data_IF_995544127186
#
_entry.id   IF_995544127186
#
_cell.length_a   1.000
_cell.length_b   1.000
_cell.length_c   1.000
_cell.angle_alpha   90.00
_cell.angle_beta   90.00
_cell.angle_gamma   90.00
#
_symmetry.space_group_name_H-M   'P 1'
#
loop_
_entity.id
_entity.type
_entity.pdbx_description
1 polymer ?
#
# COMPACT_ATOMS: atom_id res chain seq x y z
N UNK A 1 -21.17 -10.02 36.40
CA UNK A 1 -21.99 -9.18 35.41
C UNK A 1 -21.28 -7.51 34.94
N UNK A 2 -20.66 -7.05 36.00
CA UNK A 2 -19.47 -6.05 35.08
C UNK A 2 -18.58 -6.25 34.67
N UNK A 3 -18.16 -7.84 34.83
CA UNK A 3 -17.15 -8.30 33.73
C UNK A 3 -17.25 -8.41 32.30
N UNK A 4 -18.62 -9.37 32.21
CA UNK A 4 -19.25 -9.14 31.09
C UNK A 4 -19.41 -8.29 30.30
N UNK A 5 -19.43 -6.98 30.59
CA UNK A 5 -19.71 -5.43 29.58
C UNK A 5 -18.63 -4.86 29.60
N UNK A 6 -17.20 -5.04 30.46
CA UNK A 6 -16.16 -4.91 30.23
C UNK A 6 -15.43 -5.08 29.15
N UNK A 7 -16.05 -7.17 29.15
CA UNK A 7 -15.63 -7.73 27.86
C UNK A 7 -16.11 -7.23 26.49
N UNK A 8 -17.40 -7.05 26.76
CA UNK A 8 -18.39 -6.17 25.62
C UNK A 8 -17.71 -4.87 25.09
N UNK A 9 -17.92 -4.32 25.84
CA UNK A 9 -16.70 -3.03 25.76
C UNK A 9 -15.08 -2.83 24.99
N UNK A 10 -14.81 -4.10 25.64
CA UNK A 10 -13.43 -3.80 25.08
C UNK A 10 -13.41 -4.63 23.41
N UNK A 11 -13.94 -5.93 23.31
CA UNK A 11 -14.65 -6.27 22.07
C UNK A 11 -14.71 -5.51 21.02
N UNK A 12 -15.99 -4.23 21.54
CA UNK A 12 -16.32 -3.06 20.59
C UNK A 12 -15.22 -2.01 20.23
N UNK A 13 -14.50 -2.34 21.19
CA UNK A 13 -13.41 -1.57 21.14
C UNK A 13 -12.40 -1.84 20.10
N UNK A 14 -12.24 -2.94 20.10
CA UNK A 14 -11.06 -3.95 19.55
C UNK A 14 -11.37 -3.49 17.65
N UNK A 15 -13.05 -4.14 17.68
CA UNK A 15 -13.51 -4.20 16.18
C UNK A 15 -13.66 -2.73 15.60
N UNK A 16 -13.74 -1.95 16.49
CA UNK A 16 -13.52 0.18 16.01
C UNK A 16 -12.23 0.33 15.39
N UNK A 17 -11.27 0.12 16.18
CA UNK A 17 -9.90 0.31 15.92
C UNK A 17 -9.35 -0.66 14.69
N UNK A 18 -9.77 -1.66 14.48
CA UNK A 18 -9.39 -2.76 13.52
C UNK A 18 -10.18 -1.82 11.77
N UNK A 19 -11.51 -1.20 12.15
CA UNK A 19 -12.15 -1.25 11.13
C UNK A 19 -11.74 0.16 10.58
N UNK A 20 -11.14 1.32 11.72
CA UNK A 20 -10.12 2.55 11.38
C UNK A 20 -9.01 2.12 10.42
N UNK A 21 -8.27 1.10 11.42
CA UNK A 21 -7.08 0.43 10.90
C UNK A 21 -7.11 0.09 8.90
N UNK A 22 -8.59 -0.58 8.77
CA UNK A 22 -8.46 -1.09 7.33
C UNK A 22 -8.67 0.03 6.79
N UNK A 23 -9.43 1.00 6.74
CA UNK A 23 -10.25 2.10 6.38
C UNK A 23 -9.14 3.31 5.93
N UNK A 24 -7.89 3.50 7.00
CA UNK A 24 -6.70 3.86 6.47
C UNK A 24 -5.85 3.48 5.75
N UNK A 25 -5.57 1.88 5.97
CA UNK A 25 -4.60 1.02 4.65
C UNK A 25 -5.24 1.07 3.16
N UNK A 26 -6.54 1.46 3.32
CA UNK A 26 -7.80 1.09 1.85
C UNK A 26 -7.22 2.52 1.22
N UNK A 27 -7.17 3.52 2.19
CA UNK A 27 -7.02 5.10 1.66
C UNK A 27 -5.14 5.23 1.69
N UNK A 28 -4.30 4.96 1.99
CA UNK A 28 -2.87 4.99 1.86
C UNK A 28 -2.70 3.95 0.46
N UNK A 29 -2.95 2.78 0.43
CA UNK A 29 -3.32 1.90 -0.90
C UNK A 29 -3.40 2.26 -2.15
N UNK A 30 -4.84 3.52 -1.93
CA UNK A 30 -5.33 4.34 -2.78
C UNK A 30 -4.42 5.85 -3.48
N UNK A 31 -4.34 6.02 -2.37
CA UNK A 31 -2.95 7.04 -2.44
C UNK A 31 -1.85 6.66 -3.63
N UNK A 32 -0.83 5.53 -2.69
CA UNK A 32 0.24 5.10 -3.23
C UNK A 32 -0.60 5.00 -5.26
N UNK A 33 -1.83 4.40 -5.12
CA UNK A 33 -1.87 3.80 -6.72
C UNK A 33 -1.82 4.58 -7.84
N UNK A 34 -2.87 6.33 -7.00
CA UNK A 34 -3.07 7.43 -7.74
C UNK A 34 -0.97 8.16 -7.99
N UNK A 35 -0.46 8.36 -6.80
CA UNK A 35 0.89 8.36 -7.47
C UNK A 35 1.36 7.97 -8.24
N UNK A 36 1.85 6.39 -7.89
CA UNK A 36 2.06 5.62 -9.27
C UNK A 36 1.49 5.78 -10.82
N UNK A 37 0.30 6.09 -10.55
CA UNK A 37 -0.40 6.24 -12.31
C UNK A 37 0.21 7.51 -12.54
N UNK A 38 0.81 8.70 -11.92
CA UNK A 38 1.46 10.05 -12.24
C UNK A 38 2.62 9.99 -12.43
N UNK A 39 3.11 8.69 -12.11
CA UNK A 39 4.47 8.10 -12.25
C UNK A 39 4.44 7.77 -14.04
N UNK A 40 3.85 6.92 -14.22
CA UNK A 40 3.74 6.22 -15.71
C UNK A 40 2.73 6.82 -16.33
N UNK A 41 2.30 7.97 -16.00
CA UNK A 41 1.62 9.14 -16.96
C UNK A 41 3.14 9.71 -17.46
N UNK A 42 3.88 10.57 -16.23
CA UNK A 42 4.80 11.33 -16.55
C UNK A 42 6.05 10.44 -17.63
N UNK A 43 6.33 9.63 -17.15
CA UNK A 43 7.19 8.66 -17.67
C UNK A 43 6.43 8.61 -19.75
N UNK A 44 5.33 8.21 -19.40
CA UNK A 44 4.43 8.22 -21.35
C UNK A 44 4.48 8.91 -21.87
N UNK A 45 4.77 10.44 -21.09
CA UNK A 45 4.89 11.56 -22.02
C UNK A 45 6.38 12.10 -22.05
N UNK A 46 7.47 11.13 -22.28
CA UNK A 46 8.29 11.80 -22.33
C UNK A 46 9.04 12.38 -20.98
N UNK A 47 8.23 12.97 -19.74
CA UNK A 47 8.82 13.73 -18.63
C UNK A 47 9.39 13.00 -17.63
N UNK A 48 10.75 12.12 -17.43
CA UNK A 48 11.19 11.27 -16.73
C UNK A 48 11.96 12.38 -15.61
N UNK A 49 12.19 13.48 -15.88
CA UNK A 49 12.22 14.34 -14.60
C UNK A 49 11.35 14.16 -13.53
N UNK A 50 9.95 14.18 -14.04
CA UNK A 50 8.48 14.42 -13.32
C UNK A 50 8.86 12.68 -12.58
N UNK A 51 8.83 12.08 -13.27
CA UNK A 51 8.58 10.67 -13.26
C UNK A 51 9.91 10.25 -12.06
N UNK A 52 11.32 10.86 -11.88
CA UNK A 52 11.94 10.41 -11.26
C UNK A 52 11.64 11.24 -9.74
N UNK A 53 11.08 12.38 -9.41
CA UNK A 53 10.76 12.87 -8.98
C UNK A 53 9.41 12.35 -7.60
N UNK A 54 8.81 12.25 -8.79
CA UNK A 54 7.22 11.74 -8.10
C UNK A 54 7.56 10.20 -7.19
N UNK A 55 8.12 8.99 -8.28
CA UNK A 55 8.79 7.54 -7.92
C UNK A 55 9.29 7.97 -6.27
N UNK A 56 10.26 8.88 -6.48
CA UNK A 56 11.33 9.03 -5.16
C UNK A 56 10.69 9.39 -4.20
N UNK A 57 9.53 10.37 -4.32
CA UNK A 57 8.48 10.88 -3.42
C UNK A 57 7.66 9.68 -2.61
N UNK A 58 7.31 8.68 -3.63
CA UNK A 58 6.25 7.42 -3.28
C UNK A 58 7.01 6.85 -2.65
N UNK A 59 8.47 6.26 -2.56
CA UNK A 59 9.29 5.48 -2.33
C UNK A 59 9.66 5.79 -0.94
N UNK A 60 9.67 7.00 -0.76
CA UNK A 60 9.96 7.48 0.86
C UNK A 60 8.69 7.16 1.51
N UNK A 61 7.47 7.76 0.95
CA UNK A 61 6.39 7.59 2.38
C UNK A 61 5.81 5.92 2.51
N UNK A 62 6.13 5.17 1.21
CA UNK A 62 6.56 3.71 1.34
C UNK A 62 7.14 3.21 2.64
N UNK A 63 8.68 3.72 2.51
CA UNK A 63 9.42 3.20 3.50
C UNK A 63 9.32 4.13 4.85
N UNK A 64 8.49 5.10 5.39
CA UNK A 64 8.20 6.25 6.23
C UNK A 64 7.04 4.97 6.92
N UNK A 65 6.26 4.06 6.00
CA UNK A 65 4.86 3.51 7.13
C UNK A 65 5.50 1.80 7.49
N UNK A 66 6.90 1.45 6.57
CA UNK A 66 7.03 -0.01 6.98
C UNK A 66 6.96 -0.75 7.86
N UNK A 67 6.90 0.02 9.32
CA UNK A 67 7.08 -0.31 11.09
C UNK A 67 5.45 -0.37 11.05
N UNK A 68 4.34 0.50 10.85
CA UNK A 68 3.12 0.61 10.48
C UNK A 68 2.61 -1.15 10.07
N UNK A 69 2.69 -1.73 8.90
CA UNK A 69 2.89 -2.82 7.69
C UNK A 69 2.83 -3.69 7.99
N UNK A 70 4.26 -3.48 8.82
CA UNK A 70 5.00 -5.09 9.34
C UNK A 70 4.10 -5.45 10.69
N UNK A 71 3.74 -4.54 11.91
CA UNK A 71 2.51 -4.82 12.85
C UNK A 71 1.28 -4.91 12.31
N UNK A 72 0.79 -4.94 10.37
CA UNK A 72 -0.46 -5.07 10.27
C UNK A 72 -0.43 -6.24 9.20
N UNK A 73 0.52 -6.44 8.37
CA UNK A 73 0.37 -7.40 7.62
C UNK A 73 1.37 -8.47 7.71
N UNK A 74 1.20 -9.40 6.39
CA UNK A 74 2.55 -10.33 6.77
C UNK A 74 3.90 -9.99 5.75
N UNK A 75 5.12 -10.50 5.99
CA UNK A 75 6.19 -9.92 5.83
C UNK A 75 6.40 -10.29 4.28
N UNK A 76 5.47 -11.35 3.79
CA UNK A 76 6.05 -11.51 2.48
C UNK A 76 5.38 -10.79 1.51
N UNK A 77 3.98 -10.65 1.54
CA UNK A 77 3.02 -9.54 0.83
C UNK A 77 3.50 -8.18 1.20
N UNK A 78 4.19 -7.91 1.70
CA UNK A 78 4.85 -6.60 1.97
C UNK A 78 6.06 -6.33 1.35
N UNK A 79 7.04 -7.34 1.43
CA UNK A 79 8.43 -7.46 0.68
C UNK A 79 8.18 -7.54 -1.01
N UNK A 80 6.61 -8.34 -1.02
CA UNK A 80 6.66 -8.27 -2.79
C UNK A 80 6.27 -6.85 -3.33
N UNK A 81 5.51 -6.22 -2.61
CA UNK A 81 5.50 -4.92 -2.76
C UNK A 81 6.71 -3.86 -2.90
N UNK A 82 7.54 -4.08 -1.79
CA UNK A 82 8.12 -3.10 -1.61
C UNK A 82 9.38 -3.58 -3.31
N UNK A 83 9.91 -4.64 -3.55
CA UNK A 83 10.60 -5.04 -4.49
C UNK A 83 9.87 -4.66 -5.98
N UNK A 84 8.56 -4.39 -5.84
CA UNK A 84 7.87 -4.29 -7.18
C UNK A 84 8.66 -2.81 -7.22
N UNK A 85 8.10 -1.64 -6.35
CA UNK A 85 8.34 -0.18 -5.94
C UNK A 85 9.61 -0.24 -6.40
N UNK A 86 10.99 -0.94 -6.06
CA UNK A 86 11.57 -0.73 -6.47
C UNK A 86 12.13 -1.13 -7.54
N UNK A 87 11.83 -2.02 -8.41
CA UNK A 87 11.59 -2.38 -10.09
C UNK A 87 11.20 -1.05 -10.22
N UNK A 88 10.37 -0.23 -10.30
CA UNK A 88 9.47 1.22 -10.59
C UNK A 88 10.73 2.33 -10.25
N UNK A 89 11.30 2.21 -9.25
CA UNK A 89 12.49 3.53 -9.14
C UNK A 89 13.47 2.47 -10.11
N UNK A 90 14.26 1.61 -10.24
CA UNK A 90 15.11 1.49 -11.29
C UNK A 90 14.58 1.55 -12.28
N UNK A 91 13.41 1.16 -13.17
CA UNK A 91 13.30 1.43 -14.41
C UNK A 91 12.74 2.68 -14.96
N UNK A 92 12.45 3.98 -14.24
CA UNK A 92 12.31 5.57 -13.98
C UNK A 92 13.88 5.62 -14.59
N UNK A 93 14.84 5.08 -13.64
CA UNK A 93 16.00 5.91 -13.57
C UNK A 93 16.79 5.35 -15.18
N UNK A 94 16.34 4.20 -15.20
CA UNK A 94 17.29 3.74 -16.81
C UNK A 94 16.28 4.20 -18.02
N UNK A 95 14.91 4.53 -17.73
CA UNK A 95 14.03 4.77 -18.35
C UNK A 95 13.67 4.21 -19.56
N UNK A 96 13.56 2.64 -19.01
CA UNK A 96 12.46 1.48 -19.69
C UNK A 96 11.04 1.79 -19.44
N UNK A 97 10.43 2.23 -20.25
CA UNK A 97 8.96 2.44 -20.42
C UNK A 97 8.19 1.15 -20.22
N UNK A 98 8.45 0.32 -21.12
CA UNK A 98 7.69 -0.97 -21.32
C UNK A 98 8.04 -1.87 -19.62
N UNK A 99 9.21 -2.04 -18.98
CA UNK A 99 9.19 -3.11 -17.97
C UNK A 99 8.64 -1.80 -17.19
N UNK A 100 8.64 -0.45 -16.81
CA UNK A 100 8.44 0.28 -15.55
C UNK A 100 6.46 0.34 -15.79
N UNK A 101 6.12 0.34 -17.33
CA UNK A 101 4.63 0.09 -17.22
C UNK A 101 4.17 -1.30 -16.07
N UNK A 102 4.56 -2.54 -16.88
CA UNK A 102 4.68 -4.01 -16.41
C UNK A 102 4.33 -4.08 -14.47
N UNK A 103 5.71 -3.50 -14.10
CA UNK A 103 6.08 -3.33 -12.94
C UNK A 103 4.89 -2.25 -12.36
N UNK A 104 4.83 -1.56 -12.58
CA UNK A 104 4.00 -0.03 -12.20
C UNK A 104 2.24 -1.17 -11.91
N UNK A 105 2.12 -2.12 -12.37
CA UNK A 105 0.98 -2.66 -12.84
C UNK A 105 0.53 -3.77 -11.74
N UNK A 106 1.88 -4.38 -11.67
CA UNK A 106 1.81 -5.53 -10.73
C UNK A 106 1.69 -4.94 -9.53
N UNK A 107 2.33 -3.69 -9.14
CA UNK A 107 2.35 -2.88 -7.94
C UNK A 107 1.11 -2.25 -7.29
N UNK A 108 0.27 -1.62 -8.62
CA UNK A 108 -1.30 -1.89 -8.13
C UNK A 108 -1.41 -2.58 -7.93
N UNK A 109 -1.79 -3.85 -8.63
CA UNK A 109 -2.51 -5.22 -7.83
C UNK A 109 -2.10 -5.45 -6.47
N UNK A 110 -0.80 -5.54 -6.04
CA UNK A 110 -0.59 -5.79 -5.20
C UNK A 110 -0.94 -4.98 -4.01
N UNK A 111 -0.76 -4.12 -4.47
CA UNK A 111 -1.54 -3.11 -3.27
C UNK A 111 -3.22 -3.41 -2.94
N UNK A 112 -3.46 -3.43 -4.12
CA UNK A 112 -5.22 -4.07 -4.17
C UNK A 112 -5.23 -4.84 -3.05
N UNK A 113 -4.68 -5.98 -3.48
CA UNK A 113 -4.92 -7.00 -2.84
C UNK A 113 -4.17 -7.12 -1.38
N UNK A 114 -3.26 -6.19 -1.13
CA UNK A 114 -2.99 -5.80 0.70
C UNK A 114 -4.17 -5.39 0.95
N UNK A 115 -5.10 -4.28 0.38
CA UNK A 115 -6.03 -3.51 0.99
C UNK A 115 -7.03 -4.95 1.20
N UNK A 116 -7.41 -5.84 0.56
CA UNK A 116 -8.51 -6.63 0.29
C UNK A 116 -7.92 -7.95 1.52
N UNK A 117 -6.75 -8.18 2.01
CA UNK A 117 -6.07 -9.21 2.57
C UNK A 117 -6.95 -8.06 4.21
N UNK A 118 -6.75 -7.13 4.09
CA UNK A 118 -7.05 -6.51 5.69
C UNK A 118 -8.54 -6.68 6.06
N UNK A 119 -9.48 -6.28 4.58
CA UNK A 119 -10.97 -6.46 4.43
C UNK A 119 -11.44 -7.48 4.83
N UNK A 120 -11.22 -8.76 4.09
CA UNK A 120 -10.98 -10.07 4.44
C UNK A 120 -10.66 -10.87 5.85
N UNK A 121 -9.76 -9.93 6.59
CA UNK A 121 -9.68 -10.30 7.71
C UNK A 121 -10.55 -9.72 9.03
N UNK A 122 -10.90 -8.78 8.74
CA UNK A 122 -12.17 -8.35 9.26
C UNK A 122 -13.36 -8.87 9.37
N UNK A 123 -13.98 -9.45 7.83
CA UNK A 123 -14.92 -9.88 8.04
C UNK A 123 -14.84 -11.13 8.09
N UNK A 124 -13.81 -11.99 8.61
CA UNK A 124 -13.58 -13.16 9.17
C UNK A 124 -14.09 -12.99 10.59
N UNK A 125 -13.90 -12.12 11.17
CA UNK A 125 -13.25 -12.01 12.93
C UNK A 125 -15.54 -11.63 12.93
N UNK A 126 -16.01 -11.04 12.34
CA UNK A 126 -17.33 -10.48 12.25
C UNK A 126 -18.17 -11.69 11.89
#
# INVERSE_FOLDING_TARGET
MKAFRIAILVLVLLMAVSLVNSAYLTRRCDEWTTRLNAVTDAAGSGDWDTARQTVAALDNDWQAKQSYLHMTLQHEEINTADTLLQQCVLFVDIQDIDSLFDAALQLSLQWDHLAEMEQLSIKNVL
#
